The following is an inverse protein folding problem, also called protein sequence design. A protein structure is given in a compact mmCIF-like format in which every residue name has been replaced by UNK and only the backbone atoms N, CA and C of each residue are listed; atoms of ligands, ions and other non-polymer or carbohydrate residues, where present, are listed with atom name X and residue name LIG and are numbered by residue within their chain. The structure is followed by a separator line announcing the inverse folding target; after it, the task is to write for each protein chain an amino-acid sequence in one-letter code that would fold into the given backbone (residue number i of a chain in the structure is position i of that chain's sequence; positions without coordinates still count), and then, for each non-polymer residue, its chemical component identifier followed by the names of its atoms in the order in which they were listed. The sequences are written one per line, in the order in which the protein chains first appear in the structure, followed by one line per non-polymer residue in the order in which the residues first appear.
data_IF_736035059464
#
_entry.id   IF_736035059464
#
_cell.length_a   1.000
_cell.length_b   1.000
_cell.length_c   1.000
_cell.angle_alpha   90.00
_cell.angle_beta   90.00
_cell.angle_gamma   90.00
#
_symmetry.space_group_name_H-M   'P 1'
#
loop_
_entity.id
_entity.type
_entity.pdbx_description
1 polymer ?
#
# COMPACT_ATOMS: atom_id res chain seq x y z
N UNK A 1 -10.24 -0.77 4.59
CA UNK A 1 -9.13 0.75 3.91
C UNK A 1 -7.96 -0.24 4.68
N UNK A 2 -6.90 -0.31 3.86
CA UNK A 2 -5.38 -0.71 4.16
C UNK A 2 -4.87 0.46 4.51
N UNK A 3 -4.01 0.57 5.62
CA UNK A 3 -3.06 1.14 6.06
C UNK A 3 -1.25 0.95 6.05
N UNK A 4 -0.85 1.42 5.20
CA UNK A 4 0.72 1.01 5.39
C UNK A 4 1.33 2.24 5.99
N UNK A 5 2.45 1.99 6.99
CA UNK A 5 3.42 2.86 7.61
C UNK A 5 4.84 3.05 7.42
N UNK A 6 5.65 3.25 7.60
CA UNK A 6 6.57 3.60 8.18
C UNK A 6 6.46 3.86 9.38
N UNK A 7 7.51 2.56 10.20
CA UNK A 7 7.86 2.34 11.43
C UNK A 7 9.56 2.56 12.14
N UNK A 8 9.86 3.81 12.64
CA UNK A 8 11.63 3.36 13.12
C UNK A 8 11.50 3.36 14.69
N UNK A 9 11.77 2.20 14.76
CA UNK A 9 12.41 1.88 16.34
C UNK A 9 14.02 2.26 16.69
N UNK A 10 14.94 2.24 17.72
CA UNK A 10 15.95 2.44 17.86
C UNK A 10 16.91 1.75 17.06
N UNK A 11 16.58 0.36 16.76
CA UNK A 11 17.34 -0.11 15.97
C UNK A 11 17.13 -0.60 14.40
N UNK A 12 15.73 -0.33 14.29
CA UNK A 12 15.59 -0.99 12.80
C UNK A 12 14.48 0.14 12.43
N UNK A 13 14.26 0.11 11.40
CA UNK A 13 13.31 -0.01 10.51
C UNK A 13 12.53 -0.56 9.79
N UNK A 14 11.18 -0.59 9.93
CA UNK A 14 10.17 -1.49 9.92
C UNK A 14 8.89 -1.00 8.94
N UNK A 15 8.52 -1.87 8.26
CA UNK A 15 7.16 -1.47 7.49
C UNK A 15 5.81 -2.59 8.36
N UNK A 16 4.68 -1.38 8.62
CA UNK A 16 3.51 -1.88 9.80
C UNK A 16 1.64 -1.58 8.29
N UNK A 17 1.08 -3.40 8.14
CA UNK A 17 0.27 -3.18 7.62
C UNK A 17 -0.98 -3.46 8.13
N UNK A 18 -1.65 -2.53 8.08
CA UNK A 18 -2.84 -2.39 9.20
C UNK A 18 -3.75 -2.71 8.25
N UNK A 19 -4.71 -3.65 8.38
CA UNK A 19 -5.95 -4.32 7.50
C UNK A 19 -7.12 -4.58 8.98
N UNK A 20 -7.98 -3.95 8.60
CA UNK A 20 -9.49 -4.20 9.31
C UNK A 20 -9.75 -5.33 9.62
N UNK A 21 -9.96 -5.44 10.80
CA UNK A 21 -10.07 -6.99 11.56
C UNK A 21 -9.30 -7.88 11.96
N UNK A 22 -7.81 -7.59 11.14
CA UNK A 22 -6.66 -8.36 11.10
C UNK A 22 -5.68 -7.91 12.33
N UNK A 23 -4.69 -8.46 13.25
CA UNK A 23 -3.53 -8.20 13.72
C UNK A 23 -2.68 -7.27 12.77
N UNK A 24 -2.10 -6.19 13.31
CA UNK A 24 -0.83 -5.44 12.37
C UNK A 24 -0.01 -6.57 12.00
N UNK A 25 0.42 -6.39 10.33
CA UNK A 25 1.89 -7.16 9.97
C UNK A 25 3.00 -5.95 10.21
N UNK A 26 3.66 -6.40 11.23
CA UNK A 26 5.03 -5.30 11.56
C UNK A 26 5.95 -5.94 11.19
N UNK A 27 7.01 -5.86 10.10
CA UNK A 27 7.96 -6.76 9.59
C UNK A 27 9.52 -5.55 9.30
N UNK A 28 10.53 -5.85 9.36
CA UNK A 28 11.77 -4.77 9.56
C UNK A 28 12.03 -5.10 8.30
N UNK A 29 12.21 -3.64 7.47
CA UNK A 29 12.20 -3.49 5.87
C UNK A 29 13.42 -2.25 5.79
N UNK A 30 14.52 -2.37 4.63
CA UNK A 30 14.64 -1.35 4.53
C UNK A 30 13.79 -0.40 3.52
N UNK A 31 14.26 0.89 3.52
CA UNK A 31 13.96 2.23 2.94
C UNK A 31 13.08 1.98 1.58
N UNK A 32 14.23 1.33 0.87
CA UNK A 32 14.07 0.75 -0.57
C UNK A 32 12.85 -0.63 -0.77
N UNK A 33 12.73 -1.17 0.29
CA UNK A 33 11.85 -2.08 0.71
C UNK A 33 10.17 -1.43 0.84
N UNK A 34 10.37 -0.97 1.63
CA UNK A 34 9.01 0.44 1.66
C UNK A 34 8.89 0.81 0.77
N UNK A 35 9.31 1.14 -0.12
CA UNK A 35 9.39 2.18 -1.28
C UNK A 35 8.80 0.93 -2.39
N UNK A 36 9.26 0.24 -2.73
CA UNK A 36 8.69 -0.98 -3.31
C UNK A 36 7.02 -1.66 -2.87
N UNK A 37 7.20 -1.89 -1.80
CA UNK A 37 5.65 -2.24 -1.06
C UNK A 37 4.80 -0.87 -1.41
N UNK A 38 4.96 0.20 -1.18
CA UNK A 38 4.10 1.63 -1.71
C UNK A 38 3.58 1.77 -3.17
N UNK A 39 5.19 1.34 -3.81
CA UNK A 39 4.99 1.37 -5.30
C UNK A 39 3.66 0.30 -5.86
N UNK A 40 3.91 -1.11 -4.86
CA UNK A 40 2.76 -2.21 -5.92
C UNK A 40 1.58 -1.90 -5.37
N UNK A 41 1.04 -1.09 -4.10
CA UNK A 41 0.02 -0.71 -3.38
C UNK A 41 -0.72 0.39 -4.14
N UNK A 42 0.26 1.32 -4.58
CA UNK A 42 -0.12 2.23 -5.33
C UNK A 42 -0.50 1.78 -6.56
N UNK A 43 -0.42 1.09 -7.27
CA UNK A 43 -0.92 0.09 -8.62
C UNK A 43 -2.65 -0.35 -8.61
N UNK A 44 -2.97 -0.07 -7.57
CA UNK A 44 -4.62 -0.84 -7.30
C UNK A 44 -5.35 0.57 -7.04
N UNK A 45 -5.20 1.86 -7.61
CA UNK A 45 -6.03 3.27 -7.36
C UNK A 45 -5.41 3.98 -7.70
N UNK A 46 -6.24 4.78 -8.87
CA UNK A 46 -6.08 6.12 -10.07
C UNK A 46 -5.72 6.96 -8.65
N UNK A 47 -4.05 7.22 -9.04
CA UNK A 47 -3.49 8.47 -8.14
C UNK A 47 -3.00 9.56 -9.00
N UNK A 48 -3.71 10.66 -8.87
CA UNK A 48 -3.23 11.84 -10.18
C UNK A 48 -1.74 12.08 -10.61
N UNK A 49 -0.99 11.40 -9.98
CA UNK A 49 0.98 11.60 -10.59
C UNK A 49 1.56 10.36 -10.70
N UNK A 50 0.80 9.31 -10.74
CA UNK A 50 1.12 8.25 -10.73
C UNK A 50 0.69 7.48 -11.66
N UNK A 51 1.99 7.16 -12.84
CA UNK A 51 1.86 5.86 -14.17
C UNK A 51 1.40 4.68 -13.54
N UNK A 52 -0.03 4.35 -13.37
CA UNK A 52 -0.16 2.90 -13.14
C UNK A 52 -1.39 2.29 -14.07
N UNK A 53 -1.72 1.52 -13.79
CA UNK A 53 -2.55 0.42 -14.64
C UNK A 53 -4.02 1.33 -14.90
N UNK A 54 -4.69 1.75 -14.10
CA UNK A 54 -5.58 2.87 -14.21
C UNK A 54 -5.48 3.99 -14.73
N UNK A 55 -3.92 4.05 -15.18
CA UNK A 55 -3.84 5.26 -15.76
C UNK A 55 -3.42 5.34 -17.01
N UNK A 56 -3.01 4.03 -17.27
CA UNK A 56 -2.80 3.87 -18.85
C UNK A 56 -4.13 3.43 -19.72
N UNK A 57 -5.08 2.62 -18.98
CA UNK A 57 -5.95 1.93 -18.76
C UNK A 57 -7.57 3.07 -19.04
N UNK A 58 -7.30 4.06 -18.35
CA UNK A 58 -8.50 4.89 -18.07
C UNK A 58 -9.84 3.98 -17.42
N UNK A 59 -9.34 3.09 -16.38
CA UNK A 59 -10.15 2.39 -15.81
C UNK A 59 -10.64 3.42 -14.90
N UNK A 60 -12.11 3.40 -14.73
CA UNK A 60 -12.49 4.20 -13.48
C UNK A 60 -12.59 3.42 -11.92
N UNK A 61 -12.73 4.62 -11.35
CA UNK A 61 -12.41 3.89 -9.93
C UNK A 61 -13.11 3.10 -9.38
N UNK A 62 -12.13 1.83 -8.55
CA UNK A 62 -12.62 1.17 -8.18
C UNK A 62 -13.75 0.83 -7.98
N UNK A 63 -14.70 -0.11 -8.66
CA UNK A 63 -15.41 -0.26 -8.13
C UNK A 63 -16.10 -0.75 -6.63
N UNK A 64 -16.46 0.33 -5.47
CA UNK A 64 -16.52 -0.20 -3.86
C UNK A 64 -17.37 -1.55 -4.32
N UNK A 65 -17.79 -2.47 -4.45
CA UNK A 65 -18.79 -3.48 -4.47
C UNK A 65 -17.90 -4.70 -3.58
N UNK A 66 -18.42 -4.96 -2.44
CA UNK A 66 -18.12 -5.93 -1.68
C UNK A 66 -18.73 -7.24 -2.43
N UNK A 67 -17.96 -7.99 -2.96
CA UNK A 67 -18.02 -9.16 -3.61
C UNK A 67 -18.31 -9.84 -2.17
N UNK A 68 -19.50 -10.67 -2.03
CA UNK A 68 -20.07 -11.48 -1.15
C UNK A 68 -19.70 -12.79 -1.22
#
# INVERSE_FOLDING_TARGET
MIVIRRLIDRHRACTAIFLPGEPPRIFPTSDHEHGRILQIYKQDRRYPDVLNDFTDFDLGPPSSTPQR
#
